data_IF_574704498522
#
_entry.id   IF_574704498522
#
_cell.length_a   1.000
_cell.length_b   1.000
_cell.length_c   1.000
_cell.angle_alpha   90.00
_cell.angle_beta   90.00
_cell.angle_gamma   90.00
#
_symmetry.space_group_name_H-M   'P 1'
#
loop_
_entity.id
_entity.type
_entity.pdbx_description
1 polymer ?
#
# COMPACT_ATOMS: atom_id res chain seq x y z
N UNK A 1 5.40 4.93 14.67
CA UNK A 1 4.97 4.94 13.53
C UNK A 1 3.43 4.13 13.68
N UNK A 2 2.21 5.02 14.51
CA UNK A 2 1.27 4.80 13.77
C UNK A 2 0.76 4.30 11.92
N UNK A 3 -0.28 3.68 12.65
CA UNK A 3 -0.66 3.10 10.86
C UNK A 3 -2.28 3.09 11.29
N UNK A 4 -2.80 3.62 10.10
CA UNK A 4 -4.48 3.05 9.75
C UNK A 4 -4.31 1.71 8.64
N UNK A 5 -4.51 0.84 9.63
CA UNK A 5 -4.36 -0.35 8.66
C UNK A 5 -5.72 -0.92 7.87
N UNK A 6 -6.81 0.19 7.44
CA UNK A 6 -7.86 -0.46 7.01
C UNK A 6 -8.43 1.01 5.96
N UNK A 7 -8.40 1.43 5.28
CA UNK A 7 -8.69 2.84 4.43
C UNK A 7 -9.03 2.50 3.04
N UNK A 8 -9.92 2.92 2.35
CA UNK A 8 -10.53 2.91 0.90
C UNK A 8 -9.78 4.20 0.01
N UNK A 9 -9.78 3.95 -0.94
CA UNK A 9 -10.05 5.11 -2.26
C UNK A 9 -10.57 4.39 -2.97
N UNK A 10 -11.63 5.67 -3.96
CA UNK A 10 -12.69 5.23 -5.26
C UNK A 10 -12.65 6.36 -5.79
N UNK A 11 -12.52 6.33 -7.31
CA UNK A 11 -13.02 7.45 -8.18
C UNK A 11 -14.56 6.90 -8.87
N UNK A 12 -15.55 7.55 -8.49
CA UNK A 12 -16.91 6.95 -9.03
C UNK A 12 -17.04 6.41 -10.70
N UNK A 13 -16.37 7.36 -11.45
CA UNK A 13 -15.81 7.39 -12.87
C UNK A 13 -15.46 6.10 -13.50
N UNK A 14 -14.33 5.32 -12.38
CA UNK A 14 -13.85 4.24 -13.22
C UNK A 14 -14.83 3.05 -13.01
N UNK A 15 -14.70 2.03 -14.08
CA UNK A 15 -16.17 1.30 -14.72
C UNK A 15 -16.45 0.28 -13.53
N UNK A 16 -14.86 -0.22 -12.97
CA UNK A 16 -15.20 -1.18 -11.73
C UNK A 16 -16.08 -0.60 -10.66
N UNK A 17 -16.15 0.75 -10.31
CA UNK A 17 -16.77 1.02 -8.89
C UNK A 17 -18.18 0.86 -9.25
N UNK A 18 -18.73 0.16 -8.48
CA UNK A 18 -20.50 -0.20 -8.55
C UNK A 18 -21.05 0.26 -6.82
N UNK A 19 -20.04 0.45 -6.33
CA UNK A 19 -19.98 0.88 -4.99
C UNK A 19 -19.23 1.97 -4.22
N UNK A 20 -19.48 3.05 -3.57
CA UNK A 20 -21.18 3.19 -2.96
C UNK A 20 -21.81 3.83 -3.65
N UNK A 21 -23.18 3.55 -3.53
CA UNK A 21 -24.51 3.43 -4.33
C UNK A 21 -24.98 5.05 -4.22
N UNK A 22 -25.66 5.57 -4.29
CA UNK A 22 -26.08 6.92 -4.42
C UNK A 22 -26.78 6.81 -2.97
N UNK A 23 -27.53 5.80 -2.37
CA UNK A 23 -27.99 5.98 -1.47
C UNK A 23 -27.49 5.81 0.03
N UNK A 24 -26.06 6.26 -0.03
CA UNK A 24 -24.49 6.94 0.66
C UNK A 24 -24.34 7.97 0.75
N UNK A 25 -25.39 8.73 0.13
CA UNK A 25 -25.05 9.94 -0.21
C UNK A 25 -23.42 10.93 0.80
N UNK A 26 -23.70 10.62 1.79
CA UNK A 26 -22.43 10.64 2.47
C UNK A 26 -21.27 10.77 2.03
N UNK A 27 -21.09 9.38 1.28
CA UNK A 27 -19.81 9.10 0.63
C UNK A 27 -19.24 8.66 -0.62
N UNK A 28 -20.89 9.03 -1.38
CA UNK A 28 -21.21 8.75 -2.44
C UNK A 28 -20.37 10.46 -3.62
N UNK A 29 -18.90 10.46 -4.07
CA UNK A 29 -18.09 10.96 -4.44
C UNK A 29 -16.60 10.40 -4.51
N UNK A 30 -15.69 10.94 -4.77
CA UNK A 30 -14.54 10.20 -5.60
C UNK A 30 -13.93 10.61 -3.92
N UNK A 31 -12.82 9.65 -3.67
CA UNK A 31 -11.93 9.98 -2.50
C UNK A 31 -10.57 9.42 -2.83
N UNK A 32 -9.75 10.50 -2.60
CA UNK A 32 -8.22 9.91 -2.98
C UNK A 32 -7.34 10.38 -1.63
N UNK A 33 -5.83 10.31 -2.29
CA UNK A 33 -4.89 10.77 -1.02
C UNK A 33 -4.99 12.34 -0.57
N UNK A 34 -5.44 13.42 -1.10
CA UNK A 34 -6.16 14.60 -1.15
C UNK A 34 -6.56 14.63 -0.16
N UNK A 35 -7.46 13.82 -0.37
CA UNK A 35 -9.04 13.99 0.97
C UNK A 35 -8.29 13.41 2.30
N UNK A 36 -7.26 12.38 2.43
CA UNK A 36 -7.14 11.67 3.67
C UNK A 36 -6.16 12.23 4.40
N UNK A 37 -5.26 12.99 3.70
CA UNK A 37 -3.91 13.62 4.03
C UNK A 37 -4.15 14.53 5.26
N UNK A 38 -5.16 15.67 5.03
CA UNK A 38 -5.48 16.17 6.27
C UNK A 38 -6.12 15.58 7.43
N UNK A 39 -6.76 14.08 7.65
CA UNK A 39 -7.22 13.64 8.53
C UNK A 39 -5.69 13.02 9.41
N UNK A 40 -5.08 12.13 8.46
CA UNK A 40 -3.40 11.57 8.85
C UNK A 40 -2.41 12.89 9.36
N UNK A 41 -2.98 14.16 9.00
CA UNK A 41 -1.97 15.39 9.39
C UNK A 41 -2.29 16.03 10.95
N UNK A 42 -3.87 15.34 11.24
CA UNK A 42 -4.21 16.06 12.33
C UNK A 42 -4.56 15.06 13.45
N UNK A 43 -4.02 13.85 13.01
CA UNK A 43 -4.64 12.32 14.32
C UNK A 43 -3.15 12.07 14.51
N UNK A 44 -1.60 12.67 13.98
CA UNK A 44 -0.89 12.24 13.71
C UNK A 44 -0.72 10.67 13.09
N UNK A 45 -1.39 10.19 12.17
CA UNK A 45 -0.92 8.53 11.79
C UNK A 45 -0.05 9.00 10.56
N UNK A 46 1.09 8.12 10.54
CA UNK A 46 1.90 8.63 9.74
C UNK A 46 1.96 7.16 8.55
N UNK A 47 0.76 6.68 8.33
CA UNK A 47 1.11 5.61 7.07
C UNK A 47 -0.43 4.91 7.29
N UNK A 48 -0.64 4.02 6.00
CA UNK A 48 -2.05 3.61 5.68
C UNK A 48 -2.18 2.33 5.16
N UNK A 49 -2.98 0.99 5.53
CA UNK A 49 -2.68 -0.21 4.29
C UNK A 49 -4.01 0.35 3.12
N UNK A 50 -3.60 0.16 2.40
CA UNK A 50 -4.70 0.70 1.08
C UNK A 50 -5.44 -0.35 0.74
N UNK A 51 -6.97 -0.66 1.20
CA UNK A 51 -8.13 -1.98 0.94
C UNK A 51 -8.66 -1.55 -0.62
N UNK A 52 -9.24 -2.79 -1.26
CA UNK A 52 -9.69 -3.07 -2.20
C UNK A 52 -11.03 -2.34 -2.06
N UNK A 53 -12.13 -1.74 -2.73
CA UNK A 53 -13.23 -1.71 -2.39
C UNK A 53 -14.13 -1.74 -3.52
N UNK A 54 -14.02 -2.86 -4.08
CA UNK A 54 -14.48 -3.26 -5.17
C UNK A 54 -14.20 -5.04 -5.56
N UNK A 55 -14.45 -6.01 -6.39
CA UNK A 55 -14.14 -7.11 -6.77
C UNK A 55 -13.98 -7.05 -8.15
N UNK A 56 -12.54 -6.57 -8.16
CA UNK A 56 -11.94 -6.24 -9.57
C UNK A 56 -10.31 -5.94 -9.51
N UNK A 57 -9.93 -6.57 -10.65
CA UNK A 57 -8.37 -6.91 -10.41
C UNK A 57 -8.57 -5.48 -11.02
N UNK A 58 -8.63 -4.80 -11.74
CA UNK A 58 -8.74 -3.23 -12.34
C UNK A 58 -8.29 -2.54 -11.58
N UNK A 59 -9.65 -2.75 -10.39
CA UNK A 59 -9.42 -1.90 -9.28
C UNK A 59 -7.77 -2.02 -8.29
N UNK A 60 -7.46 -3.30 -8.45
CA UNK A 60 -6.11 -3.68 -7.30
C UNK A 60 -4.74 -3.30 -8.25
N UNK A 61 -4.56 -3.35 -9.35
CA UNK A 61 -3.98 -1.89 -9.95
C UNK A 61 -4.06 -0.82 -9.92
N UNK A 62 -5.04 -0.15 -9.95
CA UNK A 62 -5.30 1.06 -9.34
C UNK A 62 -4.90 1.76 -8.07
N UNK A 63 -4.79 0.57 -7.21
CA UNK A 63 -4.74 0.90 -5.83
C UNK A 63 -3.27 0.75 -5.74
N UNK A 64 -2.37 0.14 -6.74
CA UNK A 64 -0.99 -0.37 -6.64
C UNK A 64 -0.80 1.18 -7.72
N UNK A 65 -0.94 1.44 -8.32
CA UNK A 65 -0.81 2.77 -9.00
C UNK A 65 -0.63 4.09 -8.44
N UNK A 66 -2.23 3.93 -7.03
CA UNK A 66 -1.70 5.27 -5.98
C UNK A 66 -0.78 4.45 -5.10
N UNK A 67 -0.01 3.48 -4.67
CA UNK A 67 0.61 3.19 -3.57
C UNK A 67 1.69 4.05 -4.14
N UNK A 68 2.06 3.81 -5.56
CA UNK A 68 3.41 3.99 -6.12
C UNK A 68 4.29 5.65 -6.45
N UNK A 69 3.13 6.19 -6.34
CA UNK A 69 2.84 7.83 -5.73
C UNK A 69 2.79 8.55 -4.58
N UNK A 70 2.26 7.47 -3.79
CA UNK A 70 1.68 8.01 -2.45
C UNK A 70 2.79 7.63 -1.38
N UNK A 71 3.30 8.41 -0.50
CA UNK A 71 4.35 7.85 0.29
C UNK A 71 3.66 7.46 1.74
N UNK A 72 2.38 7.79 1.77
CA UNK A 72 1.80 7.18 3.37
C UNK A 72 1.00 6.08 2.84
N UNK A 73 0.80 5.34 1.95
CA UNK A 73 0.80 4.09 1.31
C UNK A 73 1.67 3.06 1.72
N UNK A 74 1.54 2.00 3.19
CA UNK A 74 2.85 1.46 3.01
C UNK A 74 2.24 -0.05 2.27
N UNK A 75 1.06 -0.31 1.86
CA UNK A 75 0.85 -1.85 1.35
C UNK A 75 -0.95 -1.66 0.85
N UNK A 76 -0.39 -2.25 -0.34
CA UNK A 76 -2.58 -2.98 -0.79
C UNK A 76 -2.78 -4.25 -0.53
N UNK A 77 -3.84 -4.34 -0.05
CA UNK A 77 -4.59 -5.04 -0.15
C UNK A 77 -5.69 -5.44 -1.34
N UNK A 78 -5.35 -6.40 -2.14
CA UNK A 78 -6.16 -6.02 -3.77
C UNK A 78 -7.35 -7.32 -3.64
N UNK A 79 -7.66 -7.53 -5.05
CA UNK A 79 -8.69 -8.72 -5.15
C UNK A 79 -8.04 -9.17 -6.00
N UNK A 80 -8.54 -10.76 -6.47
CA UNK A 80 -8.21 -11.66 -7.19
C UNK A 80 -9.67 -12.07 -7.31
N UNK A 81 -9.60 -12.63 -8.50
CA UNK A 81 -10.86 -13.49 -9.13
C UNK A 81 -10.56 -15.33 -9.03
N UNK A 82 -11.08 -15.81 -7.39
CA UNK A 82 -11.14 -16.96 -6.93
C UNK A 82 -11.58 -17.85 -8.16
N UNK A 83 -12.10 -17.17 -9.24
CA UNK A 83 -12.91 -18.28 -9.61
C UNK A 83 -12.51 -18.52 -11.26
N UNK A 84 -11.72 -17.36 -11.61
CA UNK A 84 -10.77 -17.47 -12.81
C UNK A 84 -10.01 -18.67 -13.47
N UNK A 85 -9.80 -18.71 -14.44
CA UNK A 85 -9.14 -20.30 -14.82
C UNK A 85 -7.66 -19.47 -14.54
N UNK A 86 -7.57 -18.22 -14.86
CA UNK A 86 -6.40 -17.51 -14.69
C UNK A 86 -5.87 -16.92 -13.27
N UNK A 87 -6.64 -17.10 -12.18
CA UNK A 87 -6.65 -16.28 -11.25
C UNK A 87 -5.05 -16.55 -10.67
N UNK A 88 -4.46 -17.29 -10.99
CA UNK A 88 -2.49 -17.61 -10.37
C UNK A 88 -1.75 -16.33 -11.40
N UNK A 89 -2.17 -16.12 -12.47
CA UNK A 89 -1.44 -14.79 -13.16
C UNK A 89 -2.03 -13.97 -12.75
N UNK A 90 -3.38 -13.60 -12.77
CA UNK A 90 -4.12 -12.42 -12.32
C UNK A 90 -2.94 -12.24 -10.75
N UNK A 91 -2.86 -13.59 -10.01
CA UNK A 91 -2.32 -13.07 -8.26
C UNK A 91 -0.68 -12.72 -8.39
N UNK A 92 -0.05 -13.64 -9.89
CA UNK A 92 1.46 -13.58 -9.95
C UNK A 92 1.92 -11.83 -10.60
N UNK A 93 0.72 -11.22 -11.28
CA UNK A 93 0.76 -10.26 -12.17
C UNK A 93 0.43 -8.94 -10.60
N UNK A 94 -0.09 -9.08 -9.95
CA UNK A 94 -0.32 -8.13 -8.41
C UNK A 94 0.85 -8.34 -7.90
N UNK A 95 1.32 -9.72 -7.07
CA UNK A 95 2.75 -9.38 -6.56
C UNK A 95 3.96 -9.18 -7.12
N UNK A 96 3.68 -9.03 -8.40
CA UNK A 96 4.81 -8.07 -9.02
C UNK A 96 5.50 -6.82 -8.28
N UNK A 97 4.30 -6.35 -8.21
CA UNK A 97 4.60 -5.02 -7.15
C UNK A 97 4.74 -5.00 -5.54
N UNK A 98 5.77 -4.10 -5.28
CA UNK A 98 6.73 -4.64 -4.00
C UNK A 98 5.10 -4.22 -2.87
N UNK A 99 4.39 -3.48 -3.32
CA UNK A 99 3.13 -3.00 -2.75
C UNK A 99 2.44 -3.98 -2.23
N UNK A 100 2.24 -4.91 -3.25
CA UNK A 100 0.80 -5.74 -3.21
C UNK A 100 1.37 -6.53 -1.57
N UNK A 101 0.62 -6.69 -0.90
CA UNK A 101 0.82 -6.96 0.25
C UNK A 101 -0.36 -8.64 0.31
N UNK A 102 -1.68 -8.53 -0.02
CA UNK A 102 -2.38 -9.36 0.30
C UNK A 102 -3.43 -9.23 -0.70
N UNK A 103 -4.90 -10.46 -0.17
CA UNK A 103 -6.14 -10.43 -1.20
C UNK A 103 -6.99 -10.36 -0.06
N UNK A 104 -8.07 -9.79 -0.62
CA UNK A 104 -9.47 -9.66 0.25
C UNK A 104 -10.69 -9.85 -1.00
N UNK A 105 -11.37 -11.47 -0.57
CA UNK A 105 -12.10 -11.55 -1.26
C UNK A 105 -13.43 -11.04 -0.74
N UNK A 106 -14.78 -10.86 -1.61
CA UNK A 106 -15.95 -10.26 -0.94
C UNK A 106 -16.82 -11.12 -0.11
N UNK A 107 -15.98 -11.81 0.87
CA UNK A 107 -16.64 -13.18 1.70
C UNK A 107 -18.22 -12.57 1.80
N UNK A 108 -18.28 -11.72 2.87
CA UNK A 108 -19.51 -11.22 3.06
C UNK A 108 -20.76 -11.09 2.17
N UNK A 109 -20.60 -10.95 0.76
CA UNK A 109 -21.48 -10.70 -0.15
C UNK A 109 -21.55 -11.83 -0.93
N UNK A 110 -21.21 -13.01 -0.74
CA UNK A 110 -21.44 -14.44 -1.15
C UNK A 110 -22.13 -15.26 0.04
N UNK A 111 -23.45 -15.82 -0.64
CA UNK A 111 -24.48 -16.60 -0.30
C UNK A 111 -23.81 -17.87 0.79
N UNK A 112 -23.09 -18.14 -0.12
CA UNK A 112 -23.02 -19.97 0.09
C UNK A 112 -21.49 -19.04 1.23
N UNK A 113 -21.70 -19.58 2.61
CA UNK A 113 -20.89 -19.31 4.01
C UNK A 113 -19.33 -19.88 3.66
N UNK A 114 -19.60 -21.02 3.33
CA UNK A 114 -18.24 -21.95 3.15
C UNK A 114 -17.98 -21.91 1.94
N UNK A 115 -18.35 -21.13 1.52
CA UNK A 115 -17.42 -20.92 -0.48
C UNK A 115 -15.77 -20.93 -0.46
N UNK A 116 -15.41 -20.20 0.40
CA UNK A 116 -13.88 -20.37 0.47
C UNK A 116 -13.36 -21.29 0.74
N UNK A 117 -13.93 -22.32 1.06
CA UNK A 117 -13.26 -23.57 1.81
C UNK A 117 -13.17 -24.53 0.18
N UNK A 118 -13.95 -24.11 -0.80
CA UNK A 118 -13.77 -25.19 -1.66
C UNK A 118 -12.41 -25.77 -2.27
N UNK A 119 -12.23 -26.82 -2.67
CA UNK A 119 -11.39 -27.60 -2.77
C UNK A 119 -10.03 -26.85 -4.08
N UNK A 120 -11.39 -26.30 -5.15
CA UNK A 120 -10.90 -25.68 -6.20
C UNK A 120 -10.32 -24.71 -5.64
N UNK A 121 -9.91 -24.17 -4.91
CA UNK A 121 -9.23 -22.68 -4.47
C UNK A 121 -7.85 -23.22 -3.60
N UNK A 122 -7.58 -24.33 -3.42
CA UNK A 122 -6.38 -24.63 -3.03
C UNK A 122 -4.86 -23.79 -3.90
N UNK A 123 -4.78 -24.17 -5.28
CA UNK A 123 -3.67 -23.82 -5.65
C UNK A 123 -3.75 -22.13 -5.39
N UNK A 124 -4.47 -21.53 -5.02
CA UNK A 124 -4.52 -20.43 -4.97
C UNK A 124 -3.87 -19.74 -3.55
N UNK A 125 -4.53 -20.94 -2.78
CA UNK A 125 -3.96 -20.57 -1.31
C UNK A 125 -2.29 -20.98 -1.01
N UNK A 126 -2.07 -22.32 -1.94
CA UNK A 126 -0.79 -22.53 -2.03
C UNK A 126 0.46 -21.52 -2.46
N UNK A 127 0.11 -20.41 -3.63
CA UNK A 127 0.17 -19.63 -4.28
C UNK A 127 0.40 -17.96 -3.49
N UNK A 128 -0.68 -18.20 -2.18
CA UNK A 128 -0.41 -17.01 -1.37
C UNK A 128 0.70 -17.79 -0.34
N UNK A 129 0.65 -18.92 -0.17
CA UNK A 129 1.75 -19.11 1.34
C UNK A 129 3.23 -18.76 0.40
N UNK A 130 3.34 -19.29 -0.97
CA UNK A 130 4.85 -19.53 -1.89
C UNK A 130 5.37 -17.36 -1.41
N UNK A 131 4.31 -17.03 -1.97
CA UNK A 131 4.77 -15.38 -2.17
C UNK A 131 4.58 -14.58 -0.39
N UNK A 132 4.06 -15.47 0.01
CA UNK A 132 3.96 -14.83 1.70
C UNK A 132 2.98 -13.81 1.61
N UNK A 133 2.00 -13.66 1.04
CA UNK A 133 0.73 -12.87 0.78
C UNK A 133 -0.57 -13.42 1.96
N UNK A 134 -1.05 -12.35 2.58
CA UNK A 134 -2.12 -12.07 3.58
C UNK A 134 -3.80 -12.54 3.42
N UNK A 135 -4.46 -12.64 3.72
CA UNK A 135 -5.86 -13.04 3.79
C UNK A 135 -6.53 -12.00 4.71
N UNK A 136 -7.12 -10.96 4.08
CA UNK A 136 -7.56 -10.36 4.56
C UNK A 136 -9.67 -10.93 4.65
N UNK A 137 -9.72 -11.58 5.80
CA UNK A 137 -11.47 -12.33 5.73
C UNK A 137 -12.49 -10.67 6.20
N UNK A 138 -13.07 -10.60 4.99
CA UNK A 138 -14.36 -9.36 5.17
C UNK A 138 -15.59 -10.47 4.97
N UNK A 139 -15.82 -10.27 6.39
CA UNK A 139 -17.17 -11.61 7.07
C UNK A 139 -18.14 -10.94 7.35
N UNK A 140 -19.03 -11.88 7.58
CA UNK A 140 -20.21 -12.02 8.78
C UNK A 140 -19.97 -12.93 10.37
N UNK A 141 -20.80 -13.02 10.69
CA UNK A 141 -20.94 -13.47 11.97
C UNK A 141 -20.71 -15.38 11.55
N UNK A 142 -21.72 -15.58 10.52
CA UNK A 142 -22.30 -17.08 10.23
C UNK A 142 -20.94 -17.45 9.44
N UNK A 143 -19.82 -16.11 9.00
CA UNK A 143 -18.61 -16.76 8.22
C UNK A 143 -17.50 -17.18 8.99
N UNK A 144 -17.59 -17.11 10.82
CA UNK A 144 -16.44 -17.27 11.52
C UNK A 144 -16.20 -18.61 11.75
N UNK A 145 -17.17 -19.32 11.69
CA UNK A 145 -16.65 -20.95 12.21
C UNK A 145 -15.83 -21.07 10.69
N UNK A 146 -15.86 -20.41 9.38
CA UNK A 146 -15.25 -21.13 7.96
C UNK A 146 -14.26 -20.84 8.03
N UNK A 147 -13.72 -19.06 8.52
CA UNK A 147 -12.27 -18.97 8.54
C UNK A 147 -11.72 -19.99 9.98
N UNK A 148 -12.51 -20.29 10.95
CA UNK A 148 -11.69 -20.84 11.75
C UNK A 148 -11.24 -22.55 11.29
N UNK A 149 -12.18 -22.96 10.38
CA UNK A 149 -11.73 -23.97 9.76
C UNK A 149 -10.55 -23.73 8.27
N UNK A 150 -10.69 -23.18 7.61
CA UNK A 150 -9.72 -22.19 6.70
C UNK A 150 -8.25 -22.27 7.66
N UNK A 151 -8.32 -21.45 8.38
CA UNK A 151 -6.73 -21.20 9.28
C UNK A 151 -6.56 -22.67 9.71
N UNK A 152 -7.03 -23.56 10.43
CA UNK A 152 -6.91 -25.07 10.42
C UNK A 152 -6.25 -25.87 9.44
N UNK A 153 -7.02 -25.61 8.14
CA UNK A 153 -6.55 -26.08 6.66
C UNK A 153 -5.19 -25.27 6.28
N UNK A 154 -4.73 -24.04 6.41
CA UNK A 154 -3.72 -23.15 6.26
C UNK A 154 -3.27 -23.01 7.22
N UNK A 155 -2.38 -23.57 8.51
CA UNK A 155 -1.95 -23.00 9.56
C UNK A 155 -0.42 -22.07 9.46
N UNK A 156 -0.04 -21.38 8.54
CA UNK A 156 0.96 -21.15 7.94
C UNK A 156 0.35 -19.71 7.18
N UNK A 157 -0.84 -19.49 6.87
CA UNK A 157 -1.30 -18.45 6.55
C UNK A 157 -1.83 -17.52 7.30
N UNK A 158 -1.19 -16.60 7.23
CA UNK A 158 -1.24 -14.74 8.18
C UNK A 158 -2.86 -14.10 7.62
N UNK A 159 -3.67 -14.41 8.44
CA UNK A 159 -5.00 -14.16 8.48
C UNK A 159 -5.51 -12.93 8.79
N UNK A 160 -6.46 -12.16 8.68
CA UNK A 160 -6.74 -10.90 9.59
C UNK A 160 -8.08 -11.05 9.27
N UNK A 161 -8.90 -10.95 10.14
CA UNK A 161 -10.47 -10.27 10.58
C UNK A 161 -10.46 -8.83 9.95
N UNK A 162 -11.83 -8.75 9.21
CA UNK A 162 -12.04 -7.73 9.24
C UNK A 162 -13.01 -6.72 10.23
N UNK A 163 -13.13 -5.88 10.77
CA UNK A 163 -14.18 -5.42 11.31
C UNK A 163 -14.35 -6.05 12.80
N UNK A 164 -13.87 -6.93 13.11
CA UNK A 164 -14.09 -7.72 14.55
C UNK A 164 -15.16 -8.81 13.74
N UNK A 165 -15.26 -8.63 12.53
CA UNK A 165 -16.01 -9.84 11.94
C UNK A 165 -17.47 -9.43 12.06
N UNK A 166 -17.80 -8.16 12.27
CA UNK A 166 -18.96 -7.16 11.78
C UNK A 166 -19.95 -7.91 13.00
N UNK A 167 -19.62 -7.75 14.38
CA UNK A 167 -20.61 -8.04 15.39
C UNK A 167 -21.95 -7.19 15.03
N UNK A 168 -23.02 -8.22 14.87
CA UNK A 168 -24.52 -7.25 14.97
C UNK A 168 -24.62 -6.14 16.38
N UNK A 169 -23.88 -5.26 16.35
CA UNK A 169 -23.62 -3.96 17.62
C UNK A 169 -25.03 -3.39 17.43
N UNK A 170 -25.98 -3.07 16.51
CA UNK A 170 -27.16 -2.29 16.53
C UNK A 170 -28.47 -3.39 17.16
N UNK A 171 -28.27 -4.42 17.30
CA UNK A 171 -29.09 -5.36 17.79
C UNK A 171 -28.85 -5.64 19.24
N UNK A 172 -27.34 -5.65 19.70
CA UNK A 172 -27.28 -5.96 21.15
C UNK A 172 -26.78 -7.28 20.98
N UNK A 173 -26.62 -7.91 19.70
CA UNK A 173 -26.43 -9.61 19.42
C UNK A 173 -24.49 -9.35 19.68
N UNK A 174 -24.49 -10.51 20.89
CA UNK A 174 -23.08 -10.18 21.42
C UNK A 174 -22.66 -11.99 21.13
N UNK A 175 -23.33 -12.75 22.00
CA UNK A 175 -23.12 -14.36 22.41
C UNK A 175 -22.01 -14.96 21.47
N UNK A 176 -22.74 -15.39 20.02
CA UNK A 176 -22.54 -15.96 19.08
C UNK A 176 -21.22 -15.47 18.39
N UNK A 177 -21.75 -14.24 17.89
CA UNK A 177 -20.08 -13.23 17.85
C UNK A 177 -18.94 -13.99 18.67
N UNK A 178 -19.21 -13.48 20.24
CA UNK A 178 -18.02 -13.38 20.84
C UNK A 178 -17.21 -14.67 20.71
N UNK A 179 -18.66 -15.58 20.76
CA UNK A 179 -17.35 -17.31 20.67
C UNK A 179 -16.83 -17.41 19.41
N UNK A 180 -17.77 -17.33 17.99
CA UNK A 180 -16.52 -17.62 17.39
C UNK A 180 -15.54 -16.63 17.25
N UNK A 181 -15.50 -15.05 17.79
CA UNK A 181 -13.95 -14.95 17.80
C UNK A 181 -12.94 -15.46 18.86
N UNK A 182 -13.90 -15.95 19.65
CA UNK A 182 -13.01 -16.57 20.80
C UNK A 182 -12.33 -18.24 20.06
N UNK A 183 -12.76 -18.47 19.08
CA UNK A 183 -12.51 -20.01 18.31
C UNK A 183 -11.59 -19.25 17.95
N UNK A 184 -11.66 -18.78 16.67
CA UNK A 184 -10.34 -17.53 15.80
C UNK A 184 -9.46 -17.23 16.42
N UNK A 185 -9.24 -16.92 17.93
CA UNK A 185 -8.16 -16.30 18.46
C UNK A 185 -7.23 -17.26 18.89
N UNK A 186 -7.30 -18.51 19.10
CA UNK A 186 -6.92 -19.63 19.20
C UNK A 186 -5.92 -20.13 18.62
N UNK A 187 -6.15 -19.54 17.09
CA UNK A 187 -4.96 -19.82 16.28
C UNK A 187 -4.21 -18.64 16.05
N UNK A 188 -2.62 -19.05 16.12
CA UNK A 188 -2.09 -18.25 16.19
C UNK A 188 -1.53 -16.91 14.70
N UNK A 189 -2.16 -17.60 13.71
CA UNK A 189 -1.30 -16.48 13.02
C UNK A 189 -2.91 -15.91 12.43
N UNK A 190 -3.92 -16.23 13.34
CA UNK A 190 -4.83 -15.18 13.15
C UNK A 190 -4.89 -13.76 13.77
N UNK A 191 -4.90 -13.11 13.26
CA UNK A 191 -5.12 -11.43 14.15
C UNK A 191 -6.59 -10.89 13.70
N UNK A 192 -6.73 -9.79 14.53
CA UNK A 192 -8.39 -8.97 14.00
C UNK A 192 -8.19 -7.54 13.85
N UNK A 193 -8.82 -6.98 13.11
CA UNK A 193 -8.93 -5.46 12.92
C UNK A 193 -9.77 -4.91 14.22
N UNK A 194 -9.29 -3.66 14.47
CA UNK A 194 -10.20 -2.68 15.56
C UNK A 194 -10.68 -1.63 14.66
N UNK A 195 -11.73 -1.78 13.77
CA UNK A 195 -12.12 -0.78 12.55
C UNK A 195 -13.84 -1.41 12.32
N UNK A 196 -14.51 -0.73 11.62
CA UNK A 196 -15.57 -0.56 11.16
C UNK A 196 -16.83 -1.08 12.22
N UNK A 197 -16.41 -1.20 12.98
CA UNK A 197 -17.08 -0.90 14.18
C UNK A 197 -18.55 0.04 14.48
N UNK A 198 -17.78 1.31 14.40
CA UNK A 198 -19.34 2.11 13.77
C UNK A 198 -20.09 1.85 12.97
N UNK A 199 -20.08 0.93 11.93
CA UNK A 199 -20.82 1.00 10.96
C UNK A 199 -21.54 -0.13 11.33
N UNK A 200 -21.58 -0.90 12.28
CA UNK A 200 -22.31 -1.73 12.48
C UNK A 200 -23.70 -1.92 13.82
N UNK A 201 -23.01 -0.29 14.33
CA UNK A 201 -23.65 0.19 15.60
C UNK A 201 -24.52 0.71 15.43
N UNK A 202 -25.75 1.11 14.54
CA UNK A 202 -26.65 1.55 14.22
C UNK A 202 -26.28 3.15 14.19
N UNK A 203 -27.55 3.63 15.37
CA UNK A 203 -27.45 5.05 15.51
C UNK A 203 -26.52 5.52 16.61
N UNK A 204 -26.33 4.36 17.79
CA UNK A 204 -25.76 4.55 19.10
C UNK A 204 -24.18 3.95 18.81
N UNK A 205 -23.71 4.90 18.62
CA UNK A 205 -21.90 5.03 18.49
C UNK A 205 -21.01 5.59 20.01
N UNK A 206 -21.78 5.22 20.92
CA UNK A 206 -21.44 6.07 21.80
C UNK A 206 -20.23 4.69 22.55
N UNK A 207 -19.55 5.47 23.43
CA UNK A 207 -18.54 4.42 24.12
C UNK A 207 -18.93 2.87 25.00
N UNK A 208 -20.00 3.42 25.58
CA UNK A 208 -20.78 2.43 26.36
C UNK A 208 -21.48 1.08 25.63
N UNK A 209 -21.75 1.30 24.27
CA UNK A 209 -22.34 0.70 23.07
C UNK A 209 -21.58 -0.38 22.28
N UNK A 210 -20.26 0.64 22.20
CA UNK A 210 -19.33 -0.26 21.35
C UNK A 210 -17.93 -1.02 22.38
N UNK A 211 -17.61 -0.10 23.54
CA UNK A 211 -16.56 -0.81 24.50
C UNK A 211 -16.89 -2.26 24.86
N UNK A 212 -18.19 -3.25 25.14
CA UNK A 212 -17.86 -4.36 25.36
C UNK A 212 -17.31 -5.16 24.39
N UNK A 213 -17.59 -4.94 22.62
CA UNK A 213 -16.99 -5.59 21.67
C UNK A 213 -15.91 -5.40 21.98
N UNK A 214 -14.77 -3.78 21.07
CA UNK A 214 -13.42 -3.72 21.77
C UNK A 214 -12.49 -4.65 22.61
N UNK A 215 -13.11 -4.57 24.09
CA UNK A 215 -12.60 -5.78 25.30
C UNK A 215 -12.66 -7.25 24.58
N UNK A 216 -13.92 -7.62 24.27
CA UNK A 216 -13.85 -8.66 23.88
C UNK A 216 -12.70 -9.06 22.91
N UNK A 217 -12.62 -8.29 21.93
CA UNK A 217 -11.84 -8.40 21.04
C UNK A 217 -10.46 -8.11 22.03
N UNK A 218 -10.35 -7.97 22.43
CA UNK A 218 -8.92 -7.60 23.27
C UNK A 218 -8.40 -8.51 24.03
N UNK A 219 -9.32 -8.98 24.86
CA UNK A 219 -9.48 -10.59 25.73
C UNK A 219 -8.97 -11.57 25.08
N UNK A 220 -9.16 -12.20 23.46
CA UNK A 220 -9.28 -12.94 22.52
C UNK A 220 -7.91 -13.01 22.22
N UNK A 221 -7.66 -11.44 21.50
CA UNK A 221 -6.25 -11.36 20.90
C UNK A 221 -5.32 -10.82 21.41
N UNK A 222 -5.47 -10.11 22.25
CA UNK A 222 -4.36 -9.57 22.98
C UNK A 222 -3.82 -8.39 21.98
N UNK A 223 -3.12 -7.44 23.13
CA UNK A 223 -2.51 -6.53 22.32
C UNK A 223 -1.65 -6.72 20.75
N UNK A 224 -1.41 -7.82 20.88
CA UNK A 224 0.17 -8.44 19.76
C UNK A 224 -0.69 -8.88 18.53
N UNK A 225 -2.10 -9.29 18.83
CA UNK A 225 -2.71 -9.24 17.32
C UNK A 225 -4.08 -8.69 17.02
N UNK A 226 -4.05 -7.31 17.77
CA UNK A 226 -5.03 -6.37 17.40
C UNK A 226 -4.56 -5.65 16.65
N UNK A 227 -4.63 -4.93 15.54
CA UNK A 227 -4.64 -3.79 14.44
C UNK A 227 -5.60 -2.74 14.19
N UNK A 228 -5.18 -1.58 15.12
CA UNK A 228 -6.41 -0.15 14.54
C UNK A 228 -6.57 -0.02 13.05
N UNK A 229 -7.35 0.18 12.57
CA UNK A 229 -8.18 0.49 11.23
C UNK A 229 -8.94 1.82 11.17
N UNK A 230 -9.54 2.67 10.24
CA UNK A 230 -10.31 3.74 10.87
C UNK A 230 -11.37 3.25 9.70
N UNK A 231 -11.56 2.07 8.55
CA UNK A 231 -12.66 2.57 7.83
C UNK A 231 -12.87 3.97 7.04
N UNK A 232 -11.93 4.40 6.66
CA UNK A 232 -11.79 5.82 5.84
C UNK A 232 -12.17 5.38 4.49
N UNK A 233 -13.05 6.22 3.95
CA UNK A 233 -14.17 6.76 4.20
C UNK A 233 -15.22 6.80 4.66
N UNK A 234 -16.00 5.04 5.00
CA UNK A 234 -17.09 4.34 4.95
C UNK A 234 -17.29 4.97 6.58
N UNK A 235 -16.17 5.33 7.82
CA UNK A 235 -16.60 5.63 8.76
C UNK A 235 -17.21 6.77 8.98
N UNK A 236 -17.26 7.83 7.82
CA UNK A 236 -17.52 8.70 7.95
C UNK A 236 -19.64 8.53 7.55
N UNK A 237 -19.82 7.72 7.02
CA UNK A 237 -21.60 7.59 7.57
C UNK A 237 -22.01 7.24 8.92
N UNK A 238 -21.05 6.98 10.04
CA UNK A 238 -21.25 7.06 11.13
C UNK A 238 -20.91 8.33 11.87
N UNK A 239 -19.76 8.67 11.83
CA UNK A 239 -19.12 9.93 12.54
C UNK A 239 -17.75 9.86 12.04
N UNK A 240 -16.52 11.04 12.26
CA UNK A 240 -15.09 11.40 12.04
C UNK A 240 -14.50 10.58 12.24
N UNK A 241 -13.12 10.45 11.15
CA UNK A 241 -12.61 9.54 11.49
C UNK A 241 -11.12 9.63 12.67
N UNK A 242 -11.52 11.43 12.93
CA UNK A 242 -10.81 11.67 14.47
C UNK A 242 -11.72 11.38 15.56
N UNK A 243 -13.18 11.10 15.36
CA UNK A 243 -13.57 10.86 16.52
C UNK A 243 -14.02 9.39 16.86
N UNK A 244 -13.40 8.50 15.60
CA UNK A 244 -13.04 7.02 16.10
C UNK A 244 -12.25 6.95 16.31
N UNK A 245 -10.48 7.34 15.88
CA UNK A 245 -9.52 7.17 16.37
C UNK A 245 -9.68 7.83 18.47
N UNK A 246 -9.82 8.61 18.49
CA UNK A 246 -9.63 9.32 20.05
C UNK A 246 -10.43 8.34 20.42
N UNK A 247 -12.14 8.31 20.12
CA UNK A 247 -12.60 6.56 21.26
C UNK A 247 -11.90 5.54 20.83
N UNK A 248 -10.96 4.85 20.17
CA UNK A 248 -10.10 4.16 20.13
C UNK A 248 -9.20 4.13 21.31
N UNK A 249 -8.25 5.22 21.08
CA UNK A 249 -7.32 6.10 22.04
C UNK A 249 -7.90 5.59 23.41
N UNK A 250 -9.39 6.10 24.19
CA UNK A 250 -9.76 6.56 24.88
C UNK A 250 -10.54 4.92 25.89
N UNK A 251 -10.74 4.03 24.98
CA UNK A 251 -10.97 2.71 25.37
C UNK A 251 -9.47 1.73 25.75
N UNK A 252 -8.23 2.14 25.02
CA UNK A 252 -6.88 1.45 25.38
C UNK A 252 -6.25 2.32 25.96
N UNK A 253 -6.80 3.22 26.75
CA UNK A 253 -5.89 4.27 27.59
C UNK A 253 -5.08 3.58 28.68
N UNK A 254 -5.87 2.50 29.09
CA UNK A 254 -5.32 1.34 30.57
C UNK A 254 -4.39 0.85 30.19
N UNK A 255 -4.14 0.78 28.39
CA UNK A 255 -2.83 -0.42 27.84
C UNK A 255 -1.24 0.44 28.00
N UNK A 256 -0.71 -0.56 28.45
CA UNK A 256 0.76 0.33 28.46
C UNK A 256 1.45 0.89 27.06
N UNK A 257 2.36 1.80 27.06
CA UNK A 257 2.51 2.10 25.94
C UNK A 257 2.95 1.06 24.95
N UNK A 258 4.06 -0.02 25.18
CA UNK A 258 4.63 -0.45 24.22
C UNK A 258 3.16 -1.53 23.28
N UNK A 259 1.74 -1.49 24.36
CA UNK A 259 0.66 -2.45 23.56
C UNK A 259 0.53 -1.50 23.01
N UNK A 260 -0.30 -0.19 23.47
CA UNK A 260 -0.62 0.59 22.63
C UNK A 260 0.03 0.79 21.06
N UNK A 261 1.61 0.45 21.29
CA UNK A 261 2.11 1.20 20.14
C UNK A 261 2.01 -0.01 19.10
N UNK A 262 1.61 -1.50 19.66
CA UNK A 262 1.69 -2.14 18.95
C UNK A 262 0.50 -2.43 18.40
N UNK A 263 -0.81 -2.13 18.86
CA UNK A 263 -2.29 -2.11 18.12
C UNK A 263 -2.63 -0.57 17.28
N UNK A 264 -2.28 0.34 17.51
CA UNK A 264 -1.84 1.66 16.79
C UNK A 264 -0.82 1.84 15.29
N UNK A 265 0.15 0.44 15.01
CA UNK A 265 0.50 0.72 14.07
C UNK A 265 1.67 -0.46 13.96
N UNK A 266 2.38 -1.11 14.83
CA UNK A 266 3.41 -1.97 15.01
C UNK A 266 2.83 -3.20 14.66
N UNK A 267 1.91 -3.75 15.27
CA UNK A 267 1.17 -4.88 14.26
C UNK A 267 1.03 -4.84 12.82
N UNK A 268 0.54 -4.10 12.23
CA UNK A 268 0.05 -3.58 11.43
C UNK A 268 1.35 -3.86 10.17
N UNK A 269 2.33 -3.22 10.77
CA UNK A 269 3.45 -3.41 10.20
C UNK A 269 3.99 -4.37 10.11
N UNK A 270 4.49 -5.47 11.21
CA UNK A 270 4.65 -6.83 10.68
C UNK A 270 3.54 -7.96 10.32
N UNK A 271 2.53 -7.61 10.73
CA UNK A 271 1.99 -8.46 9.35
C UNK A 271 1.92 -8.42 8.37
N UNK A 272 1.66 -7.02 7.59
CA UNK A 272 1.92 -6.89 6.18
C UNK A 272 2.99 -7.09 5.59
N UNK A 273 4.09 -6.85 6.54
CA UNK A 273 5.82 -7.10 5.82
C UNK A 273 5.81 -5.15 5.64
N UNK A 274 5.10 -4.13 5.81
CA UNK A 274 5.30 -3.11 5.29
C UNK A 274 6.46 -1.95 5.66
N UNK A 275 7.19 -2.75 6.87
CA UNK A 275 8.70 -2.18 6.95
C UNK A 275 9.65 -2.74 5.92
N UNK A 276 9.70 -3.73 5.40
CA UNK A 276 10.69 -4.14 4.46
C UNK A 276 10.43 -2.84 3.21
N UNK A 277 9.50 -2.53 2.89
CA UNK A 277 9.24 -1.27 1.59
C UNK A 277 8.74 0.56 2.48
N UNK A 278 9.74 0.05 3.44
CA UNK A 278 9.44 1.76 4.35
C UNK A 278 10.20 2.55 3.07
N UNK A 279 9.15 3.67 2.61
CA UNK A 279 9.59 4.13 0.95
C UNK A 279 11.18 4.93 1.59
N UNK A 280 11.94 3.75 0.91
CA UNK A 280 13.58 4.53 0.11
C UNK A 280 13.02 5.85 -0.26
N UNK A 281 13.43 6.78 0.53
CA UNK A 281 13.40 8.21 0.91
C UNK A 281 13.21 8.74 -0.93
N UNK A 282 11.88 9.36 -1.13
CA UNK A 282 11.31 10.17 -2.14
C UNK A 282 12.54 10.38 -3.25
N UNK A 283 12.59 10.15 -4.36
CA UNK A 283 12.94 10.31 -5.12
C UNK A 283 14.32 9.03 -5.75
N UNK A 284 14.70 8.24 -6.47
CA UNK A 284 15.67 7.14 -6.39
C UNK A 284 16.47 8.09 -7.77
N UNK A 285 17.57 7.27 -7.93
CA UNK A 285 18.62 7.54 -9.07
C UNK A 285 18.56 6.26 -9.69
N UNK A 286 18.39 6.25 -11.47
CA UNK A 286 18.12 5.24 -12.14
C UNK A 286 19.07 4.69 -12.66
N UNK A 287 19.67 3.55 -12.33
CA UNK A 287 20.58 2.86 -13.10
C UNK A 287 19.86 2.70 -14.49
N UNK A 288 20.52 2.64 -15.48
CA UNK A 288 19.69 2.41 -17.05
C UNK A 288 20.48 1.18 -17.65
N UNK A 289 21.46 0.66 -17.38
CA UNK A 289 22.46 0.15 -17.69
C UNK A 289 23.81 -0.46 -16.82
N UNK A 290 23.67 -2.04 -16.76
CA UNK A 290 25.12 -2.02 -15.80
C UNK A 290 26.65 -1.50 -16.68
N UNK A 291 26.68 -1.38 -17.56
CA UNK A 291 27.83 -0.27 -17.91
C UNK A 291 27.68 1.11 -17.90
N UNK A 292 26.70 1.86 -17.42
CA UNK A 292 26.81 2.81 -17.19
C UNK A 292 27.59 3.60 -16.24
N UNK A 293 28.31 5.05 -15.89
CA UNK A 293 28.61 5.23 -15.71
C UNK A 293 28.06 6.88 -14.37
N UNK A 294 26.76 6.64 -14.83
CA UNK A 294 25.79 7.78 -14.78
C UNK A 294 24.76 6.91 -14.10
N UNK A 295 23.61 7.73 -13.36
CA UNK A 295 22.36 7.58 -12.89
C UNK A 295 21.62 8.72 -13.62
N UNK A 296 20.34 8.15 -14.08
CA UNK A 296 19.22 9.45 -13.93
C UNK A 296 18.35 10.08 -12.60
N UNK A 297 18.13 10.99 -12.49
CA UNK A 297 18.14 11.62 -11.65
C UNK A 297 16.32 11.38 -11.76
N UNK A 298 15.33 10.61 -10.88
CA UNK A 298 13.91 10.28 -11.70
C UNK A 298 12.95 11.60 -10.62
N UNK A 299 13.42 12.58 -9.98
CA UNK A 299 12.61 13.59 -9.22
C UNK A 299 13.39 14.81 -9.64
N UNK A 300 12.92 15.70 -8.61
CA UNK A 300 13.65 17.07 -8.48
C UNK A 300 14.56 16.99 -7.10
N UNK A 301 16.11 16.67 -6.71
CA UNK A 301 16.90 16.46 -6.17
C UNK A 301 16.89 17.56 -5.49
N UNK A 302 17.49 17.91 -3.85
CA UNK A 302 17.86 18.66 -3.10
C UNK A 302 19.43 18.30 -3.15
N UNK A 303 19.89 20.39 -2.89
CA UNK A 303 21.31 19.80 -2.31
C UNK A 303 21.25 19.62 -0.64
N UNK A 304 22.11 18.65 -0.08
CA UNK A 304 21.96 17.87 0.94
C UNK A 304 20.94 16.91 1.64
N UNK A 305 20.69 16.23 0.31
CA UNK A 305 19.79 15.31 0.39
C UNK A 305 20.68 13.60 -0.08
N UNK A 306 20.13 12.74 0.83
CA UNK A 306 21.18 11.64 0.93
C UNK A 306 20.63 10.79 -0.70
N UNK A 307 21.41 10.21 -0.78
CA UNK A 307 20.80 9.44 -2.43
C UNK A 307 21.94 7.73 -2.26
N UNK A 308 21.36 6.96 -2.43
CA UNK A 308 21.98 5.83 -2.72
C UNK A 308 22.56 5.69 -3.62
N UNK A 309 24.12 5.79 -3.57
CA UNK A 309 24.85 5.21 -5.25
C UNK A 309 25.82 3.52 -4.72
N UNK A 310 25.18 2.54 -5.62
CA UNK A 310 25.82 0.97 -5.38
C UNK A 310 25.89 1.23 -3.70
N UNK A 311 24.22 0.90 -3.16
CA UNK A 311 24.23 0.76 -1.56
C UNK A 311 24.96 1.63 -0.81
N UNK A 312 25.55 2.81 -1.07
CA UNK A 312 26.22 3.72 -0.33
C UNK A 312 25.33 5.08 -0.16
N UNK A 313 24.99 5.53 0.90
CA UNK A 313 24.44 6.91 0.99
C UNK A 313 25.33 8.14 0.59
N UNK A 314 25.12 8.91 -0.40
CA UNK A 314 26.31 10.09 -0.81
C UNK A 314 25.53 10.99 -0.71
N UNK A 315 25.93 12.32 0.20
CA UNK A 315 25.36 13.23 0.11
C UNK A 315 24.83 14.26 -1.45
N UNK A 316 24.05 14.49 -2.03
CA UNK A 316 24.02 15.51 -3.21
C UNK A 316 24.75 16.81 -2.49
N UNK A 317 25.42 17.53 -3.77
CA UNK A 317 26.27 19.26 -3.30
C UNK A 317 25.18 20.23 -3.90
N UNK A 318 24.66 19.49 -4.87
CA UNK A 318 23.37 20.52 -5.63
C UNK A 318 22.29 20.08 -5.61
N UNK A 319 20.98 20.96 -6.44
CA UNK A 319 20.07 20.68 -6.71
C UNK A 319 20.04 19.95 -8.37
N UNK A 320 19.18 18.89 -8.55
CA UNK A 320 19.50 17.79 -9.21
C UNK A 320 18.48 17.75 -9.85
N UNK A 321 17.81 18.42 -11.08
CA UNK A 321 16.71 18.27 -11.92
C UNK A 321 16.52 17.23 -12.52
N UNK A 322 14.80 16.81 -12.68
CA UNK A 322 14.72 15.32 -13.25
C UNK A 322 14.72 15.23 -14.56
N UNK A 323 15.27 13.96 -14.64
CA UNK A 323 16.06 14.16 -16.41
C UNK A 323 17.55 14.08 -16.27
N UNK A 324 17.99 14.46 -15.24
CA UNK A 324 19.64 15.00 -14.94
C UNK A 324 20.44 13.64 -14.70
N UNK A 325 21.52 13.91 -15.16
CA UNK A 325 22.60 12.80 -14.69
C UNK A 325 23.29 13.08 -13.33
N UNK A 326 23.50 11.92 -12.89
CA UNK A 326 24.55 12.07 -11.80
C UNK A 326 26.02 11.10 -12.10
N UNK A 327 26.67 11.51 -11.21
CA UNK A 327 27.86 10.61 -11.61
C UNK A 327 27.99 9.33 -10.44
N UNK A 328 28.08 8.37 -11.08
CA UNK A 328 27.67 7.04 -10.35
C UNK A 328 29.21 6.75 -9.37
N UNK A 329 30.35 7.27 -10.14
CA UNK A 329 31.67 6.82 -9.93
C UNK A 329 32.21 8.20 -10.17
N UNK A 330 33.29 8.18 -9.53
CA UNK A 330 34.44 9.54 -9.99
C UNK A 330 35.46 9.18 -11.37
N UNK A 331 34.99 10.30 -12.05
CA UNK A 331 35.04 10.49 -13.21
C UNK A 331 36.04 11.84 -13.41
N UNK A 332 36.97 11.59 -14.32
CA UNK A 332 38.07 12.64 -14.81
C UNK A 332 37.82 13.12 -16.12
N UNK A 333 38.49 14.59 -15.99
CA UNK A 333 38.37 15.22 -17.68
C UNK A 333 39.10 14.30 -18.47
N UNK A 334 38.49 14.08 -19.51
CA UNK A 334 38.75 13.06 -20.79
C UNK A 334 37.88 11.89 -20.53
N UNK A 335 37.30 11.45 -19.52
CA UNK A 335 36.23 10.19 -18.96
C UNK A 335 35.42 10.27 -20.08
N UNK A 336 34.72 8.81 -21.04
CA UNK A 336 33.94 8.75 -21.52
C UNK A 336 32.57 8.96 -20.40
N UNK A 337 31.30 9.26 -21.30
CA UNK A 337 30.33 9.12 -20.09
C UNK A 337 29.37 8.25 -20.78
N UNK A 338 28.58 7.40 -20.03
CA UNK A 338 27.96 5.57 -20.62
C UNK A 338 26.52 5.89 -19.66
N UNK A 339 25.57 6.09 -21.25
CA UNK A 339 23.81 5.43 -20.65
C UNK A 339 23.68 4.92 -21.69
N UNK A 340 22.81 4.32 -21.27
CA UNK A 340 22.27 2.65 -21.98
C UNK A 340 23.40 1.68 -22.42
N UNK A 341 24.27 1.90 -21.91
CA UNK A 341 25.74 1.03 -22.33
C UNK A 341 26.58 1.41 -23.23
N UNK A 342 26.27 2.69 -23.91
CA UNK A 342 27.06 3.32 -25.00
C UNK A 342 27.15 4.89 -24.53
N UNK A 343 28.95 4.92 -25.30
CA UNK A 343 29.39 6.33 -25.12
C UNK A 343 28.48 7.76 -25.39
N UNK A 344 27.71 8.31 -24.54
CA UNK A 344 27.24 10.21 -24.82
C UNK A 344 28.15 10.86 -24.77
N UNK A 345 29.09 11.25 -24.54
CA UNK A 345 30.09 11.88 -23.97
C UNK A 345 31.24 12.35 -23.46
N UNK A 346 32.11 12.99 -23.83
CA UNK A 346 33.60 13.26 -22.85
C UNK A 346 33.60 14.00 -21.86
N UNK A 347 33.75 13.72 -20.58
CA UNK A 347 33.86 14.36 -19.49
C UNK A 347 34.75 16.00 -19.85
N UNK A 348 34.71 17.00 -19.56
CA UNK A 348 35.51 18.12 -19.77
C UNK A 348 36.34 18.85 -18.44
N UNK A 349 34.90 18.21 -17.65
CA UNK A 349 35.74 19.17 -15.68
C UNK A 349 35.63 17.76 -14.98
N UNK A 350 35.97 17.41 -13.86
CA UNK A 350 35.61 15.74 -13.39
C UNK A 350 34.61 16.02 -12.25
N UNK A 351 33.96 14.68 -11.79
CA UNK A 351 32.74 14.80 -11.22
C UNK A 351 32.98 13.67 -10.15
N UNK A 352 32.64 13.87 -8.56
CA UNK A 352 32.48 12.93 -7.99
C UNK A 352 31.47 11.81 -7.68
N UNK A 353 31.34 10.69 -7.22
CA UNK A 353 29.81 10.24 -6.94
C UNK A 353 28.75 11.38 -6.53
N UNK A 354 27.74 11.42 -7.10
CA UNK A 354 26.70 11.81 -6.78
C UNK A 354 26.40 13.37 -7.43
N UNK A 355 27.52 13.87 -8.19
CA UNK A 355 28.07 15.47 -8.72
C UNK A 355 27.17 15.02 -9.76
N UNK A 356 26.46 16.28 -10.41
CA UNK A 356 25.77 16.50 -11.71
C UNK A 356 26.27 16.57 -12.62
N UNK A 357 25.98 15.57 -13.34
CA UNK A 357 26.85 15.48 -14.94
C UNK A 357 25.86 15.75 -16.25
N UNK A 358 26.46 17.42 -16.66
CA UNK A 358 25.57 17.91 -17.60
C UNK A 358 26.82 18.91 -18.59
N UNK A 359 25.98 19.61 -19.45
CA UNK A 359 26.68 20.37 -20.74
C UNK A 359 28.16 21.35 -19.81
N UNK A 360 28.05 22.22 -18.77
CA UNK A 360 29.11 22.93 -18.21
C UNK A 360 30.15 21.43 -17.45
N UNK A 361 30.28 20.58 -17.81
CA UNK A 361 31.19 19.47 -16.95
C UNK A 361 31.25 17.94 -18.42
N UNK A 362 30.55 17.98 -19.00
CA UNK A 362 30.39 17.40 -20.40
C UNK A 362 29.97 17.85 -21.68
N UNK A 363 31.22 17.59 -22.88
CA UNK A 363 30.69 17.39 -23.94
C UNK A 363 30.36 16.12 -24.68
N UNK A 364 29.05 16.49 -25.74
CA UNK A 364 28.27 15.70 -26.22
C UNK A 364 29.64 14.92 -27.63
N UNK A 365 29.51 13.86 -27.67
CA UNK A 365 30.38 13.04 -28.65
C UNK A 365 29.49 12.64 -29.87
N UNK A 366 28.24 13.52 -29.91
CA UNK A 366 27.71 13.43 -31.27
C UNK A 366 27.90 14.10 -32.27
N UNK A 367 28.40 14.43 -33.30
CA UNK A 367 28.58 15.36 -34.30
C UNK A 367 27.38 16.25 -34.54
N UNK A 368 27.28 17.43 -34.80
CA UNK A 368 26.32 18.40 -34.81
C UNK A 368 25.31 17.96 -36.33
N UNK A 369 24.29 17.41 -36.16
CA UNK A 369 23.48 17.37 -37.53
C UNK A 369 23.12 18.66 -38.42
N UNK A 370 23.98 19.83 -38.22
CA UNK A 370 23.87 20.93 -39.22
C UNK A 370 24.58 20.71 -40.31
N UNK A 371 24.30 20.11 -41.69
CA UNK A 371 25.09 20.16 -42.88
C UNK A 371 23.85 19.48 -43.81
N UNK A 372 22.60 19.94 -43.92
CA UNK A 372 22.04 19.20 -44.97
C UNK A 372 21.04 20.80 -45.21
N UNK A 373 21.49 21.54 -45.75
CA UNK A 373 20.88 22.57 -46.12
C UNK A 373 22.05 23.79 -46.79
N UNK A 374 22.81 23.46 -47.74
CA UNK A 374 23.27 24.62 -48.88
C UNK A 374 24.22 23.37 -49.48
N UNK A 375 23.22 23.08 -50.51
CA UNK A 375 23.65 22.55 -52.11
C UNK A 375 22.18 22.17 -52.46
N UNK A 376 21.65 23.55 -52.89
CA UNK A 376 20.44 23.53 -53.90
C UNK A 376 20.16 24.76 -54.03
N UNK A 377 21.39 25.74 -54.42
CA UNK A 377 21.08 26.91 -55.18
C UNK A 377 22.50 27.19 -56.35
N UNK A 378 22.68 26.49 -56.82
CA UNK A 378 23.97 26.87 -57.88
C UNK A 378 23.25 25.86 -59.36
N UNK A 379 22.68 25.81 -60.07
CA UNK A 379 22.37 24.74 -60.86
C UNK A 379 20.74 25.78 -61.76
N UNK A 380 20.64 26.76 -61.99
CA UNK A 380 19.95 27.61 -62.92
C UNK A 380 20.07 29.11 -63.07
N UNK A 381 21.45 29.29 -63.70
CA UNK A 381 21.90 30.06 -64.96
C UNK A 381 22.54 29.43 -65.74
N UNK A 382 21.75 28.41 -66.76
CA UNK A 382 22.61 28.77 -67.79
C UNK A 382 22.06 28.11 -68.99
#
# INVERSE_FOLDING_TARGET
>A
MTVDAHQHFWTLSNPFTVWPTQDLASIHRDYGPDDLAPELARTGVDGTILIQAAPSVEESLYLLDIANRCDFVLGVVGWVDFTADDSIAQLDRLAASPWFKGVRPMLQDIDEPDWILCDRFAPLFDALLARGLRFDALIRPRQLPVIAELARRYPALPIIVDHGGKPSIADGEFTTWAEGIRVLARMPLVSCKLSGLWSEAGSDISEPRIRPYVRHLFHCFGAKRLIWGSDWPVVQLAGSYQAWFSQCQAMLADLGPEDQAAVFGGNAMRFYGAADHAPANVGSLLLLHPKDNVLICTYGAKAGELVEIDGTGCPLMQDIGLGHKVARIALAAGDKVYRYGVPIGTMTAPAQPGEHVHNHNLVSDYLPAHGRGAARAEEKRS
#
